data_IF_583166465535
#
_entry.id   IF_583166465535
#
_cell.length_a   1.000
_cell.length_b   1.000
_cell.length_c   1.000
_cell.angle_alpha   90.00
_cell.angle_beta   90.00
_cell.angle_gamma   90.00
#
_symmetry.space_group_name_H-M   'P 1'
#
loop_
_entity.id
_entity.type
_entity.pdbx_description
1 polymer ?
#
# COMPACT_ATOMS: atom_id res chain seq x y z
N UNK A 1 -13.88 13.49 -9.13
CA UNK A 1 -15.77 14.04 -8.50
C UNK A 1 -15.31 15.22 -7.56
N UNK A 2 -16.29 15.96 -7.31
CA UNK A 2 -16.04 17.10 -6.41
C UNK A 2 -16.28 16.49 -5.23
N UNK A 3 -16.57 17.02 -3.85
CA UNK A 3 -16.97 16.88 -3.07
C UNK A 3 -18.52 17.22 -2.96
N UNK A 4 -18.98 16.02 -2.05
CA UNK A 4 -20.78 16.50 -1.87
C UNK A 4 -20.77 17.69 -1.39
N UNK A 5 -21.86 18.03 -1.23
CA UNK A 5 -22.42 19.41 -0.62
C UNK A 5 -22.86 18.84 0.88
N UNK A 6 -23.37 17.87 1.36
CA UNK A 6 -23.07 17.61 2.96
C UNK A 6 -21.76 17.77 3.32
N UNK A 7 -20.78 17.25 2.55
CA UNK A 7 -19.52 17.28 3.17
C UNK A 7 -18.75 18.73 3.42
N UNK A 8 -18.93 19.56 2.69
CA UNK A 8 -18.99 21.05 2.79
C UNK A 8 -19.82 21.92 4.22
N UNK A 9 -21.19 21.41 3.92
CA UNK A 9 -21.89 21.69 5.04
C UNK A 9 -21.71 21.74 6.31
N UNK A 10 -21.44 20.16 6.29
CA UNK A 10 -20.68 19.44 8.00
C UNK A 10 -19.15 19.75 7.99
N UNK A 11 -18.36 19.74 7.24
CA UNK A 11 -16.98 20.35 7.83
C UNK A 11 -16.12 21.08 7.35
N UNK A 12 -16.97 22.23 6.83
CA UNK A 12 -16.67 23.30 6.59
C UNK A 12 -15.36 23.57 5.93
N UNK A 13 -14.49 24.74 5.82
CA UNK A 13 -13.16 24.84 5.91
C UNK A 13 -12.88 25.05 4.16
N UNK A 14 -11.79 25.74 3.85
CA UNK A 14 -11.14 25.55 2.48
C UNK A 14 -10.29 23.98 2.10
N UNK A 15 -11.00 23.66 0.83
CA UNK A 15 -10.54 22.38 0.41
C UNK A 15 -9.74 22.84 -0.82
N UNK A 16 -8.66 21.74 -0.68
CA UNK A 16 -7.66 21.43 -1.81
C UNK A 16 -7.25 20.24 -1.92
N UNK A 17 -7.26 20.13 -3.30
CA UNK A 17 -7.35 18.59 -4.27
C UNK A 17 -5.88 18.17 -3.50
N UNK A 18 -5.22 17.28 -3.01
CA UNK A 18 -4.67 16.10 -2.91
C UNK A 18 -4.22 15.66 -3.77
N UNK A 19 -2.48 15.93 -5.06
CA UNK A 19 -2.42 15.30 -6.11
C UNK A 19 -1.26 14.29 -5.18
N UNK A 20 -1.51 13.02 -5.35
CA UNK A 20 -0.31 11.72 -5.40
C UNK A 20 -0.56 9.84 -5.53
N UNK A 21 -1.73 10.21 -5.50
CA UNK A 21 -2.50 8.76 -6.27
C UNK A 21 -3.53 8.36 -7.22
N UNK A 22 -3.09 7.28 -7.66
CA UNK A 22 -4.21 6.91 -8.91
C UNK A 22 -5.57 7.13 -8.56
N UNK A 23 -5.98 6.92 -7.78
CA UNK A 23 -7.61 7.67 -7.09
C UNK A 23 -7.83 8.70 -6.61
N UNK A 24 -7.72 9.39 -7.20
CA UNK A 24 -8.21 11.48 -7.28
C UNK A 24 -8.84 11.91 -6.44
N UNK A 25 -9.49 11.20 -5.62
CA UNK A 25 -10.41 12.12 -4.66
C UNK A 25 -10.06 11.98 -3.20
N UNK A 26 -9.03 13.06 -3.16
CA UNK A 26 -8.36 13.37 -1.54
C UNK A 26 -8.43 14.73 -1.71
N UNK A 27 -8.68 15.11 -0.12
CA UNK A 27 -8.97 16.64 -0.09
C UNK A 27 -7.90 16.83 0.88
N UNK A 28 -6.67 18.17 1.08
CA UNK A 28 -6.90 18.77 2.52
C UNK A 28 -7.70 19.41 2.84
N UNK A 29 -8.08 19.38 4.20
CA UNK A 29 -9.24 20.53 4.27
C UNK A 29 -8.56 21.40 5.34
N UNK A 30 -8.26 22.81 5.65
CA UNK A 30 -7.73 23.56 6.29
C UNK A 30 -9.48 24.29 7.10
N UNK A 31 -9.43 24.20 8.20
CA UNK A 31 -10.52 24.74 9.20
C UNK A 31 -10.11 25.75 9.93
N UNK A 32 -10.63 26.94 10.31
CA UNK A 32 -9.94 27.75 11.06
C UNK A 32 -9.64 27.20 12.32
N UNK A 33 -8.81 27.85 13.34
CA UNK A 33 -8.15 27.40 14.47
C UNK A 33 -8.60 25.97 15.21
N UNK A 34 -8.50 25.11 13.65
CA UNK A 34 -8.54 23.66 13.93
C UNK A 34 -7.36 22.54 13.54
N UNK A 35 -7.02 21.57 13.54
CA UNK A 35 -5.92 21.19 12.92
C UNK A 35 -6.65 20.41 11.61
N UNK A 36 -5.99 20.65 10.94
CA UNK A 36 -6.29 20.36 9.24
C UNK A 36 -6.39 18.81 9.14
N UNK A 37 -7.70 18.47 8.04
CA UNK A 37 -8.49 17.02 7.89
C UNK A 37 -8.05 16.63 6.26
N UNK A 38 -7.51 15.19 6.27
CA UNK A 38 -7.58 14.59 5.24
C UNK A 38 -9.15 13.76 4.52
N UNK A 39 -9.57 14.39 3.99
CA UNK A 39 -10.72 13.78 3.53
C UNK A 39 -10.95 13.25 2.19
N UNK A 40 -11.49 11.66 2.06
CA UNK A 40 -11.07 10.40 1.15
C UNK A 40 -12.39 10.45 0.64
N UNK A 41 -13.19 10.21 -0.21
CA UNK A 41 -14.28 10.36 -0.58
C UNK A 41 -14.08 8.83 -1.84
N UNK A 42 -14.86 7.56 -1.46
CA UNK A 42 -14.48 6.13 -1.97
C UNK A 42 -15.07 6.47 -3.90
N UNK A 43 -14.01 6.13 -4.85
CA UNK A 43 -14.59 5.74 -5.90
C UNK A 43 -15.19 5.00 -6.01
N UNK A 44 -16.37 4.80 -6.74
CA UNK A 44 -17.59 3.64 -7.24
C UNK A 44 -17.07 3.12 -8.18
N UNK A 45 -15.65 3.42 -9.22
CA UNK A 45 -15.23 1.97 -9.93
C UNK A 45 -15.07 1.16 -9.38
N UNK A 46 -14.53 0.41 -10.47
CA UNK A 46 -14.01 -1.07 -9.99
C UNK A 46 -12.42 -0.74 -9.80
N UNK A 47 -12.36 -1.52 -8.47
CA UNK A 47 -11.08 -1.60 -7.63
C UNK A 47 -10.51 -2.15 -8.30
N UNK A 48 -8.94 -1.72 -8.49
CA UNK A 48 -7.50 -2.90 -8.99
C UNK A 48 -7.85 -3.88 -8.16
N UNK A 49 -7.43 -5.11 -8.75
CA UNK A 49 -7.38 -6.35 -7.96
C UNK A 49 -6.24 -6.80 -6.95
N UNK A 50 -5.54 -5.72 -7.43
CA UNK A 50 -4.49 -6.15 -6.21
C UNK A 50 -4.47 -4.88 -5.24
N UNK A 51 -5.55 -4.36 -5.14
CA UNK A 51 -5.72 -2.95 -4.31
C UNK A 51 -7.43 -3.28 -3.82
N UNK A 52 -8.11 -3.97 -2.95
CA UNK A 52 -9.20 -4.07 -2.88
C UNK A 52 -10.22 -2.64 -2.54
N UNK A 53 -9.88 -1.43 -1.75
CA UNK A 53 -10.37 -0.42 -1.69
C UNK A 53 -11.52 -0.16 -0.71
N UNK A 54 -11.98 -1.22 0.20
CA UNK A 54 -13.04 -1.17 1.04
C UNK A 54 -13.24 -0.31 2.38
N UNK A 55 -13.99 0.57 1.84
CA UNK A 55 -14.07 1.83 3.19
C UNK A 55 -14.18 1.41 4.82
N UNK A 56 -15.26 0.60 4.82
CA UNK A 56 -15.25 -0.26 5.98
C UNK A 56 -14.13 -0.81 6.29
N UNK A 57 -13.66 -1.64 6.07
CA UNK A 57 -11.99 -1.83 6.19
C UNK A 57 -11.23 -1.18 6.98
N UNK A 58 -11.25 -0.26 5.84
CA UNK A 58 -10.13 1.43 6.32
C UNK A 58 -10.75 2.32 7.15
N UNK A 59 -12.06 2.19 8.04
CA UNK A 59 -12.18 2.56 8.86
C UNK A 59 -11.99 2.18 10.17
N UNK A 60 -12.24 0.43 10.28
CA UNK A 60 -12.06 0.06 11.29
C UNK A 60 -10.33 -0.26 11.34
N UNK A 61 -9.56 -0.01 10.44
CA UNK A 61 -8.56 -0.24 11.23
C UNK A 61 -7.79 1.26 11.02
N UNK A 62 -8.38 2.22 10.62
CA UNK A 62 -7.90 3.46 11.11
C UNK A 62 -8.25 3.53 12.78
N UNK A 63 -9.66 3.32 13.04
CA UNK A 63 -10.61 3.35 14.36
C UNK A 63 -9.51 2.01 15.37
N UNK A 64 -8.79 1.35 14.93
CA UNK A 64 -7.84 0.09 15.79
C UNK A 64 -6.69 1.03 16.20
N UNK A 65 -6.02 1.89 14.54
CA UNK A 65 -4.73 2.43 15.29
C UNK A 65 -4.97 3.94 15.76
N UNK A 66 -5.92 4.16 16.14
CA UNK A 66 -6.23 5.89 17.06
C UNK A 66 -5.14 5.63 17.71
N UNK A 67 -4.40 6.57 18.35
CA UNK A 67 -3.35 7.00 19.26
C UNK A 67 -2.07 6.21 19.55
N UNK A 68 -1.70 5.29 18.28
CA UNK A 68 -0.69 4.36 18.27
C UNK A 68 0.49 5.19 17.64
N UNK A 69 0.27 6.17 17.04
CA UNK A 69 1.35 7.16 15.97
C UNK A 69 1.19 6.45 14.93
N UNK A 70 1.17 5.13 14.30
CA UNK A 70 1.42 4.63 13.38
C UNK A 70 0.04 5.03 11.93
N UNK A 71 -0.77 5.60 12.22
CA UNK A 71 -2.01 6.08 11.03
C UNK A 71 -2.56 7.24 11.56
N UNK A 72 -3.00 8.06 10.36
CA UNK A 72 -4.02 8.87 10.79
C UNK A 72 -5.00 9.28 11.76
N UNK A 73 -5.39 9.57 12.94
CA UNK A 73 -6.13 9.74 13.36
C UNK A 73 -7.82 9.56 12.81
N UNK A 74 -8.40 8.28 12.82
CA UNK A 74 -9.93 8.70 12.62
C UNK A 74 -10.76 9.57 12.81
N UNK A 75 -11.29 10.55 12.55
CA UNK A 75 -12.15 11.43 12.81
C UNK A 75 -13.61 11.40 12.61
N UNK A 76 -13.67 10.42 11.08
CA UNK A 76 -15.43 10.62 10.64
C UNK A 76 -15.64 9.73 9.75
N UNK A 77 -16.65 8.78 9.79
CA UNK A 77 -17.36 8.26 8.51
C UNK A 77 -18.62 8.53 7.95
N UNK A 78 -18.44 8.67 6.81
CA UNK A 78 -19.80 9.30 6.05
C UNK A 78 -19.76 8.26 5.23
N UNK A 79 -21.20 7.62 4.31
CA UNK A 79 -21.12 6.37 3.79
C UNK A 79 -20.42 6.36 2.50
N UNK A 80 -19.77 7.41 1.92
CA UNK A 80 -19.18 7.49 0.98
C UNK A 80 -18.03 7.94 1.24
N UNK A 81 -17.06 9.06 2.32
CA UNK A 81 -15.80 9.34 2.81
C UNK A 81 -15.45 8.66 3.85
N UNK A 82 -14.20 9.21 3.94
CA UNK A 82 -13.22 8.65 5.14
C UNK A 82 -12.78 10.48 5.43
N UNK A 83 -12.71 10.67 6.95
CA UNK A 83 -12.28 12.14 7.29
C UNK A 83 -11.25 11.06 8.20
N UNK A 84 -9.75 11.81 8.06
CA UNK A 84 -8.84 11.83 9.00
C UNK A 84 -8.02 12.89 9.55
N UNK A 85 -7.55 12.87 10.28
CA UNK A 85 -6.71 13.72 10.69
C UNK A 85 -5.14 14.00 9.38
N UNK A 86 -4.81 15.38 8.84
CA UNK A 86 -3.87 15.43 8.05
C UNK A 86 -2.86 15.43 9.01
N UNK A 87 -1.97 14.66 8.65
CA UNK A 87 -0.58 14.46 9.13
C UNK A 87 0.63 15.48 8.31
N UNK A 88 0.75 16.60 9.37
CA UNK A 88 1.89 17.67 8.67
C UNK A 88 3.27 17.31 8.86
N UNK A 89 3.68 16.80 7.45
CA UNK A 89 5.20 16.32 7.71
C UNK A 89 5.63 16.50 6.12
N UNK A 90 6.47 15.08 5.65
CA UNK A 90 6.99 15.12 4.73
C UNK A 90 6.50 13.89 3.74
N UNK A 91 6.83 13.95 2.53
CA UNK A 91 6.87 12.56 1.80
C UNK A 91 8.06 11.73 2.15
N UNK A 92 7.99 10.32 2.09
CA UNK A 92 8.94 9.64 2.47
C UNK A 92 10.29 9.87 1.31
N UNK A 93 11.45 9.88 2.02
CA UNK A 93 12.46 10.39 1.08
C UNK A 93 13.63 9.03 0.90
N UNK A 94 12.86 8.15 0.91
CA UNK A 94 13.84 6.66 1.37
C UNK A 94 14.60 6.59 2.49
N UNK A 95 14.04 6.98 3.64
CA UNK A 95 14.36 6.83 4.93
C UNK A 95 13.83 4.73 5.31
N UNK A 96 14.45 4.16 4.70
CA UNK A 96 14.30 2.24 4.40
C UNK A 96 14.06 2.11 6.22
N UNK A 97 14.67 2.36 7.17
CA UNK A 97 14.85 1.96 8.20
C UNK A 97 13.62 2.12 9.23
N UNK A 98 13.09 3.52 8.82
CA UNK A 98 12.23 4.09 9.66
C UNK A 98 10.76 3.26 8.91
N UNK A 99 10.66 2.96 7.75
CA UNK A 99 9.58 2.60 6.74
C UNK A 99 9.91 1.24 7.83
N UNK A 100 10.93 0.55 7.68
CA UNK A 100 11.13 -0.88 8.51
C UNK A 100 10.21 -1.60 9.62
N UNK A 101 10.95 -0.26 10.52
CA UNK A 101 10.60 -0.09 12.17
C UNK A 101 8.55 0.50 12.38
N UNK A 102 8.39 1.06 11.02
CA UNK A 102 6.51 1.19 10.82
C UNK A 102 5.73 0.07 10.82
N UNK A 103 6.47 -0.64 9.83
CA UNK A 103 5.78 -1.80 9.88
C UNK A 103 6.05 -3.04 10.67
N UNK A 104 6.88 -2.98 11.09
CA UNK A 104 7.07 -4.26 12.76
C UNK A 104 6.40 -3.71 13.52
N UNK A 105 6.14 -2.61 14.18
CA UNK A 105 5.48 -1.62 14.71
C UNK A 105 3.93 -2.06 14.43
N UNK A 106 3.40 -1.84 13.28
CA UNK A 106 1.98 -2.69 12.73
C UNK A 106 2.02 -3.74 12.85
N UNK A 107 2.92 -4.53 12.13
CA UNK A 107 2.63 -5.98 12.44
C UNK A 107 2.69 -6.40 13.85
N UNK A 108 3.46 -5.95 14.86
CA UNK A 108 2.95 -5.99 16.32
C UNK A 108 1.61 -5.79 16.97
N UNK A 109 1.07 -4.63 16.26
CA UNK A 109 -0.56 -5.01 16.90
C UNK A 109 -1.41 -5.92 16.32
N UNK A 110 -2.39 -6.15 17.59
CA UNK A 110 -3.77 -7.22 17.07
C UNK A 110 -4.42 -6.43 16.31
N UNK A 111 -4.68 -7.52 14.90
CA UNK A 111 -5.23 -7.08 13.83
C UNK A 111 -6.78 -7.00 14.23
N UNK A 112 -7.66 -6.05 14.05
CA UNK A 112 -9.40 -5.98 14.28
C UNK A 112 -9.79 -7.16 13.16
N UNK A 113 -11.22 -6.97 13.38
CA UNK A 113 -11.87 -7.91 12.05
C UNK A 113 -11.94 -7.49 10.46
N UNK A 114 -10.64 -7.75 9.81
CA UNK A 114 -9.99 -7.43 8.21
C UNK A 114 -10.37 -8.53 7.68
N UNK A 115 -10.18 -7.74 6.14
CA UNK A 115 -9.83 -9.11 5.26
C UNK A 115 -8.50 -10.12 4.99
N UNK A 116 -9.14 -11.04 4.73
CA UNK A 116 -7.81 -11.76 4.93
C UNK A 116 -6.91 -11.79 3.88
N UNK A 117 -5.64 -12.11 3.97
CA UNK A 117 -4.66 -12.05 2.62
C UNK A 117 -4.52 -13.54 2.63
N UNK A 118 -4.79 -13.98 1.36
CA UNK A 118 -4.05 -14.98 0.79
C UNK A 118 -2.65 -15.46 1.41
N UNK A 119 -2.81 -16.63 1.15
CA UNK A 119 -1.43 -16.83 1.64
C UNK A 119 -0.43 -18.13 0.81
N UNK A 120 -1.24 -17.53 -0.23
CA UNK A 120 -0.85 -17.96 -1.69
C UNK A 120 -0.67 -16.56 -2.59
N UNK A 121 0.28 -16.15 -3.28
CA UNK A 121 -0.80 -14.76 -3.85
C UNK A 121 -0.21 -15.05 -5.38
N UNK A 122 -0.32 -16.31 -5.78
CA UNK A 122 -0.09 -17.01 -7.54
C UNK A 122 -1.67 -17.03 -7.92
N UNK A 123 -3.39 -17.26 -7.14
CA UNK A 123 -4.13 -17.25 -7.21
C UNK A 123 -4.74 -16.05 -8.07
N UNK A 124 -4.51 -14.93 -6.80
CA UNK A 124 -4.63 -13.43 -7.43
C UNK A 124 -3.90 -12.99 -8.51
N UNK A 125 -2.54 -13.63 -8.72
CA UNK A 125 -1.49 -12.99 -9.99
C UNK A 125 -2.28 -13.81 -11.36
N UNK A 126 -2.73 -14.92 -11.61
CA UNK A 126 -3.46 -15.10 -12.13
C UNK A 126 -4.76 -15.01 -12.68
N UNK A 127 -5.66 -14.31 -11.39
CA UNK A 127 -6.83 -13.42 -11.68
C UNK A 127 -6.72 -11.75 -12.43
N UNK A 128 -5.08 -11.24 -12.27
CA UNK A 128 -5.28 -10.38 -12.76
C UNK A 128 -4.25 -10.32 -14.06
N UNK A 129 -3.85 -11.53 -14.48
CA UNK A 129 -3.01 -12.03 -15.96
C UNK A 129 -3.93 -11.98 -16.77
N UNK A 130 -5.59 -12.53 -16.18
CA UNK A 130 -6.81 -13.07 -17.19
C UNK A 130 -7.42 -11.26 -17.35
N UNK A 131 -7.12 -10.00 -16.88
CA UNK A 131 -7.24 -9.24 -17.60
C UNK A 131 -7.19 -8.29 -18.73
N UNK A 132 -4.93 -9.12 -18.64
CA UNK A 132 -4.35 -8.64 -19.66
C UNK A 132 -4.75 -9.23 -20.89
N UNK A 133 -4.06 -8.33 -22.10
CA UNK A 133 -4.33 -8.72 -23.41
C UNK A 133 -3.02 -10.02 -23.85
N UNK A 134 -1.80 -9.25 -23.17
CA UNK A 134 -0.02 -10.05 -23.28
C UNK A 134 -0.45 -11.04 -22.13
N UNK A 135 -0.54 -12.47 -21.86
CA UNK A 135 -0.49 -13.12 -20.92
C UNK A 135 0.64 -13.83 -21.23
N UNK A 136 1.92 -13.56 -21.79
CA UNK A 136 2.90 -14.26 -21.92
C UNK A 136 3.50 -14.21 -20.38
N UNK A 137 3.67 -13.23 -19.41
CA UNK A 137 3.69 -13.54 -17.73
C UNK A 137 3.44 -15.37 -17.41
N UNK A 138 2.72 -15.80 -17.80
CA UNK A 138 2.12 -17.29 -17.43
C UNK A 138 3.50 -17.98 -18.19
N UNK A 139 4.32 -17.82 -18.55
CA UNK A 139 5.63 -18.65 -19.18
C UNK A 139 6.51 -18.58 -17.89
N UNK A 140 6.50 -17.51 -16.99
CA UNK A 140 7.58 -17.33 -15.74
C UNK A 140 6.84 -16.93 -14.74
N UNK A 141 5.21 -17.95 -14.36
CA UNK A 141 4.83 -18.27 -13.44
C UNK A 141 5.64 -19.41 -12.23
N UNK A 142 5.98 -18.81 -11.06
CA UNK A 142 6.76 -19.15 -10.11
C UNK A 142 6.04 -20.75 -9.67
N UNK A 143 6.28 -21.56 -9.49
CA UNK A 143 6.10 -22.83 -8.11
C UNK A 143 5.01 -22.37 -7.10
N UNK A 144 3.50 -22.81 -6.69
CA UNK A 144 2.45 -22.12 -5.48
C UNK A 144 3.65 -22.66 -4.35
N UNK A 145 4.18 -21.56 -3.99
CA UNK A 145 4.50 -21.50 -2.34
C UNK A 145 4.03 -21.02 -1.13
N UNK A 146 2.82 -21.47 -0.27
CA UNK A 146 2.55 -20.42 0.35
C UNK A 146 2.76 -19.98 1.26
N UNK A 147 3.13 -19.14 1.82
CA UNK A 147 3.04 -18.08 3.17
C UNK A 147 3.00 -18.58 4.29
N UNK A 148 3.90 -18.76 5.09
CA UNK A 148 4.29 -19.36 6.89
C UNK A 148 4.46 -18.36 7.70
N UNK A 149 3.79 -18.26 8.76
CA UNK A 149 4.10 -17.09 9.74
C UNK A 149 2.69 -16.73 10.26
N UNK A 150 1.92 -16.01 11.44
CA UNK A 150 0.83 -15.88 12.07
C UNK A 150 0.20 -14.60 10.99
N UNK A 151 -1.13 -14.33 11.52
CA UNK A 151 -1.87 -13.22 10.69
C UNK A 151 -1.39 -12.16 11.47
N UNK A 152 -0.77 -11.35 10.94
CA UNK A 152 -0.53 -10.11 11.81
C UNK A 152 -1.69 -8.69 10.95
N UNK A 153 -1.35 -7.37 11.39
CA UNK A 153 -1.98 -6.59 10.82
C UNK A 153 -1.40 -6.01 9.85
N UNK A 154 -2.07 -6.07 8.68
CA UNK A 154 -1.36 -5.53 7.50
C UNK A 154 -1.74 -4.57 6.74
N UNK A 155 -1.37 -3.54 6.39
CA UNK A 155 -1.54 -2.29 6.23
C UNK A 155 -2.20 -2.44 4.38
N UNK A 156 -1.59 -3.63 3.43
CA UNK A 156 -1.56 -3.73 2.00
C UNK A 156 -1.34 -3.12 1.13
N UNK A 157 -0.96 -2.14 1.37
CA UNK A 157 -0.36 -0.84 0.27
C UNK A 157 0.76 -0.24 1.02
N UNK A 158 1.67 -0.49 2.17
CA UNK A 158 2.84 0.74 2.06
C UNK A 158 3.99 0.40 1.45
N UNK A 159 3.38 1.26 0.29
CA UNK A 159 4.51 1.80 -0.61
C UNK A 159 4.64 3.22 -0.35
N UNK A 160 6.63 3.65 -1.06
CA UNK A 160 6.59 4.77 -0.37
C UNK A 160 5.76 6.07 -0.90
N UNK A 161 4.88 6.04 -1.74
CA UNK A 161 3.89 7.23 -1.67
C UNK A 161 2.85 7.39 -0.10
N UNK A 162 2.55 6.11 0.18
CA UNK A 162 2.20 5.88 1.07
C UNK A 162 2.17 5.97 2.72
N UNK A 163 3.73 6.81 3.01
CA UNK A 163 4.60 7.11 4.03
C UNK A 163 4.85 8.16 4.18
N UNK A 164 4.32 9.47 5.13
CA UNK A 164 4.24 10.72 5.96
C UNK A 164 5.77 10.30 7.34
N UNK A 165 7.07 11.05 6.64
CA UNK A 165 7.94 11.18 7.76
C UNK A 165 7.40 12.72 8.58
N UNK A 166 7.10 12.20 9.70
CA UNK A 166 6.42 13.20 10.77
C UNK A 166 7.61 13.24 11.92
N UNK A 167 8.14 14.32 12.13
CA UNK A 167 9.03 14.35 13.50
C UNK A 167 9.94 13.20 14.02
N UNK A 168 10.36 12.50 12.41
CA UNK A 168 11.57 11.78 12.38
C UNK A 168 10.95 10.02 12.55
N UNK A 169 9.73 9.98 12.43
CA UNK A 169 9.17 8.83 12.29
C UNK A 169 8.38 8.62 11.61
N UNK A 170 8.41 7.18 10.48
CA UNK A 170 7.70 6.67 9.86
C UNK A 170 5.99 6.56 9.82
N UNK A 171 4.84 7.34 9.65
CA UNK A 171 3.84 6.78 9.97
C UNK A 171 2.92 6.49 8.63
N UNK A 172 1.96 6.13 8.41
CA UNK A 172 1.45 4.85 7.42
C UNK A 172 -0.22 5.49 7.13
N UNK A 173 0.04 6.37 5.54
CA UNK A 173 -1.24 6.15 5.09
C UNK A 173 -1.88 6.13 4.12
N UNK A 174 -3.14 6.59 3.93
CA UNK A 174 -3.87 5.55 3.00
C UNK A 174 -4.29 3.94 3.66
N UNK A 175 -4.85 4.23 4.25
CA UNK A 175 -5.16 2.52 4.50
C UNK A 175 -6.35 2.21 4.25
N UNK A 176 -6.92 2.22 2.52
CA UNK A 176 -7.52 1.62 1.70
C UNK A 176 -7.57 0.14 1.48
N UNK A 177 -6.36 -0.48 1.89
CA UNK A 177 -6.68 -2.19 1.96
C UNK A 177 -6.00 -2.53 2.95
N UNK A 178 -6.53 -2.17 4.01
CA UNK A 178 -5.89 -2.91 5.51
C UNK A 178 -6.54 -4.75 5.18
N UNK A 179 -5.85 -5.60 6.10
CA UNK A 179 -5.91 -6.82 6.11
C UNK A 179 -5.27 -7.49 7.04
N UNK A 180 -5.77 -9.01 7.28
CA UNK A 180 -5.10 -9.35 8.34
C UNK A 180 -4.03 -10.72 7.29
N UNK A 181 -2.70 -11.25 7.51
CA UNK A 181 -2.08 -12.29 6.78
C UNK A 181 -0.56 -12.54 7.40
N UNK A 182 -0.05 -13.26 6.63
CA UNK A 182 1.26 -13.19 6.51
C UNK A 182 2.08 -11.89 6.33
N UNK A 183 2.85 -11.76 7.26
CA UNK A 183 3.44 -10.29 7.15
C UNK A 183 4.30 -10.21 5.71
N UNK A 184 4.85 -11.01 5.09
CA UNK A 184 5.48 -11.02 4.03
C UNK A 184 5.10 -10.54 2.42
N UNK A 185 3.56 -9.83 2.97
CA UNK A 185 2.48 -8.99 1.94
C UNK A 185 3.32 -7.65 1.95
N UNK A 186 3.38 -6.82 3.27
CA UNK A 186 3.13 -5.97 3.65
C UNK A 186 5.71 -5.40 3.06
N UNK A 187 5.91 -6.38 3.57
CA UNK A 187 7.29 -6.55 3.05
C UNK A 187 7.60 -6.46 1.79
N UNK A 188 7.01 -7.45 1.38
CA UNK A 188 7.71 -7.62 -0.43
C UNK A 188 6.58 -6.66 -1.61
N UNK A 189 5.80 -5.79 -0.75
CA UNK A 189 5.11 -4.99 -1.75
C UNK A 189 6.13 -3.56 -1.69
N UNK A 190 6.73 -2.95 -0.29
CA UNK A 190 7.44 -2.26 0.22
C UNK A 190 8.62 -2.14 -0.62
N UNK A 191 9.13 -3.47 -0.73
CA UNK A 191 10.67 -3.92 -0.96
C UNK A 191 10.51 -4.30 -2.27
N UNK A 192 9.67 -4.31 -3.47
CA UNK A 192 9.23 -4.43 -4.72
C UNK A 192 9.96 -3.57 -5.99
N UNK A 193 11.22 -3.65 -6.34
CA UNK A 193 11.87 -3.28 -7.44
C UNK A 193 10.77 -2.27 -8.21
N UNK A 194 9.21 -2.83 -8.60
CA UNK A 194 7.93 -2.12 -9.05
C UNK A 194 8.18 -1.52 -8.55
N UNK A 195 7.61 -1.06 -7.22
CA UNK A 195 6.74 -0.22 -6.36
C UNK A 195 7.90 1.00 -5.91
N UNK A 196 9.50 0.52 -5.79
CA UNK A 196 10.36 1.55 -5.41
C UNK A 196 10.62 2.35 -7.19
N UNK A 197 10.69 1.79 -8.03
CA UNK A 197 10.85 2.61 -9.54
C UNK A 197 9.56 3.48 -9.48
N UNK A 198 8.29 2.63 -9.06
CA UNK A 198 7.52 4.15 -9.16
C UNK A 198 7.66 5.38 -8.24
N UNK A 199 8.15 4.87 -6.88
CA UNK A 199 7.79 6.11 -6.04
C UNK A 199 9.24 6.66 -5.88
N UNK A 200 9.94 5.99 -6.53
CA UNK A 200 11.93 6.63 -6.38
C UNK A 200 12.27 6.76 -7.43
N UNK A 201 12.04 6.80 -8.61
CA UNK A 201 12.82 6.12 -10.04
C UNK A 201 14.16 5.25 -10.09
N UNK A 202 14.24 4.53 -9.04
CA UNK A 202 15.13 3.12 -8.80
C UNK A 202 14.58 2.10 -8.22
N UNK A 203 15.25 0.76 -8.52
CA UNK A 203 15.64 0.15 -7.63
C UNK A 203 15.95 0.19 -6.23
N UNK A 204 15.95 -0.39 -4.99
CA UNK A 204 16.94 -0.24 -3.59
C UNK A 204 17.61 -0.88 -3.94
N UNK A 205 18.71 -0.15 -3.88
CA UNK A 205 20.39 -0.62 -3.07
C UNK A 205 20.46 -1.94 -2.19
N UNK A 206 21.43 -2.32 -1.88
CA UNK A 206 21.81 -3.43 -0.68
C UNK A 206 21.52 -2.65 0.91
N UNK A 207 22.24 -1.59 0.71
CA UNK A 207 22.38 -1.18 1.86
C UNK A 207 21.07 -0.49 2.29
N UNK A 208 20.08 -0.14 1.11
CA UNK A 208 18.73 0.24 1.51
C UNK A 208 18.05 -0.58 1.83
N UNK A 209 17.96 -2.12 1.63
CA UNK A 209 17.14 -3.16 2.27
C UNK A 209 18.02 -3.62 3.52
N UNK A 210 19.32 -3.61 3.90
CA UNK A 210 19.58 -3.63 5.25
C UNK A 210 19.31 -3.08 5.87
N UNK A 211 19.27 -1.86 5.75
CA UNK A 211 18.65 -0.26 6.65
C UNK A 211 17.35 -0.66 6.76
N UNK A 212 16.27 -1.25 5.89
CA UNK A 212 15.00 -1.79 6.00
C UNK A 212 15.15 -3.18 7.11
N UNK A 213 15.84 -3.79 6.85
CA UNK A 213 15.80 -5.36 7.59
C UNK A 213 16.17 -4.55 9.31
N UNK A 214 17.27 -3.88 9.27
CA UNK A 214 17.48 -3.16 10.27
C UNK A 214 16.82 -2.52 11.50
N UNK A 215 15.89 -1.83 10.69
CA UNK A 215 14.72 -1.22 11.09
C UNK A 215 12.81 -2.33 11.48
N UNK A 216 13.11 -3.59 10.58
CA UNK A 216 11.92 -4.18 10.49
C UNK A 216 12.36 -5.63 11.38
N UNK A 217 13.82 -5.98 11.48
CA UNK A 217 13.73 -7.47 11.68
C UNK A 217 14.16 -8.36 10.68
N UNK A 218 14.28 -9.65 10.95
CA UNK A 218 14.22 -10.81 10.21
C UNK A 218 13.50 -10.86 8.93
N UNK A 219 13.28 -11.42 8.03
CA UNK A 219 12.45 -11.71 6.99
C UNK A 219 11.70 -12.86 7.89
N UNK A 220 10.33 -12.97 7.84
CA UNK A 220 9.42 -14.15 8.39
C UNK A 220 9.22 -14.96 7.42
N UNK A 221 10.28 -14.93 6.10
CA UNK A 221 9.44 -16.43 4.93
C UNK A 221 10.09 -15.94 4.20
N UNK A 222 10.58 -16.93 2.82
CA UNK A 222 11.03 -16.75 1.51
C UNK A 222 10.10 -16.84 0.25
N UNK A 223 8.95 -17.02 0.77
CA UNK A 223 8.01 -17.38 -0.17
C UNK A 223 7.77 -15.96 -1.18
N UNK A 224 8.32 -15.32 -1.86
CA UNK A 224 8.32 -13.97 -2.63
C UNK A 224 8.09 -14.21 -3.62
N UNK A 225 8.30 -15.45 -4.33
CA UNK A 225 8.50 -15.27 -5.86
C UNK A 225 6.85 -15.20 -6.22
N UNK A 226 5.88 -16.21 -6.23
CA UNK A 226 4.27 -15.51 -5.81
C UNK A 226 3.90 -14.15 -5.81
N UNK A 227 4.50 -13.81 -4.88
CA UNK A 227 4.37 -12.21 -4.46
C UNK A 227 4.62 -11.38 -5.58
N UNK A 228 6.23 -11.57 -5.96
CA UNK A 228 6.64 -10.42 -7.35
C UNK A 228 6.15 -10.57 -8.35
N UNK A 229 5.77 -12.07 -9.08
CA UNK A 229 5.03 -12.86 -10.01
C UNK A 229 3.43 -11.88 -10.16
N UNK A 230 2.78 -11.62 -8.40
CA UNK A 230 1.41 -11.02 -9.00
C UNK A 230 1.84 -9.43 -9.34
N UNK A 231 2.83 -8.80 -8.64
CA UNK A 231 2.95 -7.33 -8.72
C UNK A 231 3.37 -7.16 -10.35
N UNK A 232 4.33 -8.66 -10.43
CA UNK A 232 4.21 -8.32 -12.03
C UNK A 232 3.26 -7.92 -13.27
N UNK A 233 2.20 -9.24 -12.77
CA UNK A 233 1.00 -9.23 -13.40
C UNK A 233 0.13 -7.72 -13.41
N UNK A 234 0.05 -7.25 -12.13
CA UNK A 234 -0.16 -5.94 -12.13
C UNK A 234 0.49 -5.03 -12.96
N UNK A 235 1.62 -4.92 -12.72
CA UNK A 235 2.27 -3.72 -13.56
C UNK A 235 2.39 -3.72 -15.40
N UNK A 236 1.71 -5.29 -15.55
CA UNK A 236 1.63 -5.51 -16.90
C UNK A 236 0.19 -4.98 -17.55
N UNK A 237 -0.99 -5.19 -16.40
CA UNK A 237 -2.10 -4.63 -16.89
C UNK A 237 -2.07 -3.29 -16.40
N UNK A 238 -1.81 -2.52 -15.71
CA UNK A 238 -1.83 -1.39 -15.42
C UNK A 238 -0.81 -0.60 -17.07
N UNK A 239 0.31 -0.80 -17.57
CA UNK A 239 1.09 -0.85 -19.31
C UNK A 239 -0.29 -0.84 -20.04
N UNK A 240 -1.10 -1.60 -19.72
CA UNK A 240 -2.17 -2.18 -21.13
C UNK A 240 -3.41 -0.84 -20.60
N UNK A 241 -4.01 -0.64 -19.69
CA UNK A 241 -4.42 0.73 -19.61
C UNK A 241 -3.75 2.17 -19.19
N UNK A 242 -2.30 2.14 -20.06
CA UNK A 242 -1.85 3.48 -20.49
C UNK A 242 -0.79 4.14 -19.57
N UNK A 243 -0.34 3.43 -18.18
CA UNK A 243 -0.01 3.57 -17.55
C UNK A 243 1.84 3.57 -17.71
N UNK A 244 2.33 4.29 -18.36
CA UNK A 244 3.58 3.82 -18.97
C UNK A 244 4.84 3.75 -17.96
N UNK A 245 5.23 4.57 -16.73
CA UNK A 245 5.29 4.68 -15.82
C UNK A 245 5.28 2.71 -15.08
N UNK A 246 4.80 2.04 -15.21
CA UNK A 246 4.65 0.89 -14.80
C UNK A 246 5.44 0.03 -15.37
N UNK A 247 6.20 0.67 -16.83
CA UNK A 247 6.95 -0.21 -17.92
C UNK A 247 8.35 -0.64 -17.29
N UNK A 248 8.96 0.45 -17.22
CA UNK A 248 10.29 0.07 -15.89
C UNK A 248 9.80 -0.38 -15.13
N UNK A 249 9.23 -0.31 -14.29
CA UNK A 249 8.80 -1.04 -13.45
C UNK A 249 8.39 -2.54 -12.89
N UNK A 250 7.77 -3.22 -14.49
CA UNK A 250 7.77 -3.99 -14.82
C UNK A 250 9.19 -5.04 -14.84
N UNK A 251 10.47 -4.12 -15.84
CA UNK A 251 11.00 -5.04 -16.29
C UNK A 251 12.06 -5.58 -14.95
N UNK A 252 11.96 -4.41 -13.87
CA UNK A 252 12.74 -4.46 -12.76
C UNK A 252 11.86 -5.94 -12.01
N UNK A 253 10.76 -6.11 -11.90
CA UNK A 253 10.10 -6.42 -11.04
C UNK A 253 10.31 -7.84 -11.76
N UNK A 254 10.22 -8.30 -13.02
CA UNK A 254 10.64 -9.96 -13.83
C UNK A 254 12.12 -10.15 -13.68
N UNK A 255 13.15 -9.06 -13.66
CA UNK A 255 14.60 -9.25 -13.52
C UNK A 255 14.58 -9.83 -11.80
N UNK A 256 14.05 -9.63 -11.07
CA UNK A 256 13.90 -9.83 -9.30
C UNK A 256 13.52 -10.78 -9.38
N UNK A 257 12.48 -11.43 -9.88
CA UNK A 257 11.08 -12.41 -10.24
C UNK A 257 12.43 -13.57 -10.77
N UNK A 258 12.74 -13.68 -11.45
CA UNK A 258 13.93 -14.51 -12.28
C UNK A 258 15.36 -14.58 -10.89
N UNK A 259 15.80 -13.82 -10.53
CA UNK A 259 16.66 -14.01 -9.47
C UNK A 259 16.00 -14.62 -7.88
N UNK A 260 14.86 -14.78 -8.09
CA UNK A 260 13.56 -15.49 -6.22
C UNK A 260 13.50 -16.99 -6.91
N UNK A 261 13.01 -17.25 -8.45
CA UNK A 261 13.28 -18.45 -8.62
C UNK A 261 14.09 -19.68 -8.50
N UNK A 262 15.65 -18.67 -9.43
CA UNK A 262 16.75 -19.48 -8.84
C UNK A 262 17.49 -19.83 -8.06
N UNK A 263 16.85 -19.57 -6.65
CA UNK A 263 17.21 -19.52 -5.06
C UNK A 263 16.22 -20.61 -4.72
N UNK A 264 15.14 -21.04 -5.24
CA UNK A 264 14.70 -21.80 -5.00
C UNK A 264 14.61 -23.48 -5.70
#
# INVERSE_FOLDING_TARGET
>A
MMPPDILYAELGGVWTPLTGGLSHHVWHVAVDDQPAMTVRIADRTTAPRLFARDPDAEWTALTALSGTGLAPRAIRRFPDAVVTEYIDGTTWDGQFMAAGKALRDLHAQTPPPLPVAPRCALQDGQKILQMCRDRNLSTVMPAAQPMTGPDVFLHGDPVGGNIVMHAGQARLIDWQCPARGPALHDIALFLSPAMQVIAQGRVPGADEIAAFSAGYGPLPDDAIAPLRWRIACHCQWRVEQGHEIYREALQAELTALAQSIRRQ
#
